data_IF_816303892311
#
_entry.id   IF_816303892311
#
_cell.length_a   1.000
_cell.length_b   1.000
_cell.length_c   1.000
_cell.angle_alpha   90.00
_cell.angle_beta   90.00
_cell.angle_gamma   90.00
#
_symmetry.space_group_name_H-M   'P 1'
#
loop_
_entity.id
_entity.type
_entity.pdbx_description
1 polymer ?
#
# COMPACT_ATOMS: atom_id res chain seq x y z
N UNK A 1 -35.41 -4.22 49.42
CA UNK A 1 -35.50 -3.14 48.73
C UNK A 1 -33.99 -2.98 48.15
N UNK A 2 -32.85 -2.74 48.54
CA UNK A 2 -31.79 -2.21 47.63
C UNK A 2 -31.02 -2.80 46.52
N UNK A 3 -31.68 -4.48 46.52
CA UNK A 3 -31.06 -5.39 45.36
C UNK A 3 -31.94 -5.53 44.19
N UNK A 4 -33.12 -5.06 44.41
CA UNK A 4 -34.22 -4.80 43.21
C UNK A 4 -33.46 -3.45 42.85
N UNK A 5 -33.21 -2.95 43.06
CA UNK A 5 -32.89 -1.27 42.24
C UNK A 5 -31.59 -1.54 41.44
N UNK A 6 -30.42 -2.56 41.55
CA UNK A 6 -29.22 -3.08 41.41
C UNK A 6 -29.72 -3.91 39.92
N UNK A 7 -30.94 -4.45 40.07
CA UNK A 7 -30.99 -5.22 39.11
C UNK A 7 -31.53 -4.20 37.61
N UNK A 8 -31.95 -3.83 38.17
CA UNK A 8 -33.13 -2.40 37.26
C UNK A 8 -31.69 -1.51 36.53
N UNK A 9 -31.12 -0.79 37.24
CA UNK A 9 -29.99 -0.31 36.60
C UNK A 9 -28.68 -0.99 35.79
N UNK A 10 -28.46 -2.53 35.69
CA UNK A 10 -27.88 -3.42 35.15
C UNK A 10 -28.35 -3.67 33.48
N UNK A 11 -29.63 -3.33 33.56
CA UNK A 11 -30.50 -3.48 32.57
C UNK A 11 -30.49 -2.63 31.59
N UNK A 12 -30.55 -1.57 31.55
CA UNK A 12 -30.46 -0.19 30.95
C UNK A 12 -29.62 0.13 30.35
N UNK A 13 -28.41 -0.17 30.54
CA UNK A 13 -26.93 -0.33 29.87
C UNK A 13 -26.80 -0.85 28.47
N UNK A 14 -27.73 -1.57 27.96
CA UNK A 14 -27.55 -2.10 26.77
C UNK A 14 -27.84 -1.03 25.91
N UNK A 15 -26.97 -0.08 25.61
CA UNK A 15 -26.77 0.95 24.57
C UNK A 15 -27.24 -0.20 23.01
N UNK A 16 -27.85 0.04 22.72
CA UNK A 16 -28.74 -0.60 21.15
C UNK A 16 -27.49 0.62 20.24
N UNK A 17 -26.41 0.44 20.03
CA UNK A 17 -25.55 0.90 19.03
C UNK A 17 -26.56 0.49 17.73
N UNK A 18 -27.62 2.14 17.47
CA UNK A 18 -27.87 1.85 16.38
C UNK A 18 -26.83 2.73 15.29
N UNK A 19 -26.65 1.35 14.64
CA UNK A 19 -25.30 1.32 13.55
C UNK A 19 -26.69 2.67 12.53
N UNK A 20 -26.61 4.06 12.44
CA UNK A 20 -26.90 4.57 11.18
C UNK A 20 -26.53 4.64 10.10
N UNK A 21 -27.06 3.48 9.06
CA UNK A 21 -26.82 3.31 7.62
C UNK A 21 -27.37 4.65 7.07
N UNK A 22 -26.60 5.80 7.09
CA UNK A 22 -27.00 6.71 6.03
C UNK A 22 -26.64 6.48 4.50
N UNK A 23 -27.66 5.47 4.05
CA UNK A 23 -28.03 5.47 2.67
C UNK A 23 -29.64 5.48 2.57
N UNK A 24 -29.67 7.00 2.51
CA UNK A 24 -30.63 7.83 1.52
C UNK A 24 -31.83 6.53 1.04
N UNK A 25 -31.67 5.92 0.42
CA UNK A 25 -32.47 5.04 -0.69
C UNK A 25 -32.03 3.96 -0.16
N UNK A 26 -33.30 2.55 0.39
CA UNK A 26 -32.76 1.07 0.32
C UNK A 26 -33.03 0.88 -0.91
N UNK A 27 -32.14 0.67 -1.74
CA UNK A 27 -31.62 -0.58 -2.72
C UNK A 27 -32.37 -1.05 -2.35
N UNK A 28 -33.12 -2.53 -3.37
CA UNK A 28 -32.89 -3.56 -3.31
C UNK A 28 -31.36 -3.94 -3.95
N UNK A 29 -30.20 -4.63 -2.82
CA UNK A 29 -28.86 -5.13 -3.31
C UNK A 29 -29.32 -6.47 -3.82
N UNK A 30 -29.73 -6.42 -5.26
CA UNK A 30 -29.29 -8.21 -5.77
C UNK A 30 -27.54 -7.95 -5.52
N UNK A 31 -27.43 -9.23 -4.64
CA UNK A 31 -25.90 -9.25 -4.44
C UNK A 31 -25.33 -9.69 -5.91
N UNK A 32 -24.12 -8.30 -5.91
CA UNK A 32 -23.78 -8.35 -6.48
C UNK A 32 -22.22 -9.99 -7.19
N UNK A 33 -22.84 -10.59 -7.17
CA UNK A 33 -22.03 -11.84 -7.84
C UNK A 33 -20.71 -12.21 -8.58
N UNK A 34 -19.35 -11.64 -8.40
CA UNK A 34 -18.22 -11.95 -9.16
C UNK A 34 -17.61 -13.46 -8.88
N UNK A 35 -18.22 -14.26 -10.22
CA UNK A 35 -17.11 -15.38 -10.25
C UNK A 35 -15.48 -15.21 -10.47
N UNK A 36 -15.27 -16.15 -9.29
CA UNK A 36 -13.47 -16.07 -9.48
C UNK A 36 -12.89 -16.42 -10.89
N UNK A 37 -13.18 -16.76 -11.71
CA UNK A 37 -12.85 -16.83 -13.27
C UNK A 37 -13.00 -14.84 -13.98
N UNK A 38 -14.06 -14.65 -13.72
CA UNK A 38 -14.12 -13.26 -14.06
C UNK A 38 -12.91 -12.58 -13.25
N UNK A 39 -12.67 -12.42 -12.07
CA UNK A 39 -12.10 -11.73 -11.50
C UNK A 39 -10.54 -12.08 -11.90
N UNK A 40 -10.17 -13.33 -11.91
CA UNK A 40 -8.67 -13.65 -12.18
C UNK A 40 -8.43 -13.93 -13.41
N UNK A 41 -9.13 -13.84 -14.79
CA UNK A 41 -8.77 -13.63 -15.93
C UNK A 41 -8.97 -12.49 -16.76
N UNK A 42 -10.09 -11.79 -15.76
CA UNK A 42 -10.87 -10.06 -16.79
C UNK A 42 -9.88 -9.18 -15.90
N UNK A 43 -10.55 -9.16 -14.60
CA UNK A 43 -10.31 -8.30 -13.53
C UNK A 43 -8.82 -8.00 -13.15
N UNK A 44 -8.53 -8.59 -12.77
CA UNK A 44 -7.11 -8.82 -12.30
C UNK A 44 -6.03 -8.63 -13.47
N UNK A 45 -5.95 -8.54 -14.45
CA UNK A 45 -5.21 -8.16 -15.80
C UNK A 45 -5.02 -6.37 -15.71
N UNK A 46 -7.01 -6.40 -15.98
CA UNK A 46 -6.63 -4.76 -16.45
C UNK A 46 -6.62 -3.86 -15.08
N UNK A 47 -6.54 -4.67 -13.75
CA UNK A 47 -5.70 -3.72 -12.16
C UNK A 47 -4.31 -3.33 -12.47
N UNK A 48 -3.73 -4.70 -13.11
CA UNK A 48 -2.00 -4.89 -13.31
C UNK A 48 -2.02 -3.67 -14.64
N UNK A 49 -2.44 -3.94 -15.56
CA UNK A 49 -2.34 -2.90 -16.19
C UNK A 49 -2.44 -1.01 -16.01
N UNK A 50 -3.47 -1.19 -15.48
CA UNK A 50 -4.08 0.53 -15.05
C UNK A 50 -3.25 0.79 -13.50
N UNK A 51 -2.46 -0.29 -12.74
CA UNK A 51 -1.42 0.44 -12.00
C UNK A 51 -0.04 0.38 -12.38
N UNK A 52 0.55 -0.45 -13.56
CA UNK A 52 1.86 -0.27 -14.14
C UNK A 52 1.45 1.40 -15.22
N UNK A 53 0.60 1.69 -15.95
CA UNK A 53 0.14 3.17 -16.38
C UNK A 53 0.17 4.12 -15.41
N UNK A 54 0.04 4.16 -14.27
CA UNK A 54 0.18 5.17 -13.33
C UNK A 54 1.69 5.40 -12.75
N UNK A 55 2.49 4.53 -12.53
CA UNK A 55 3.59 4.27 -12.32
C UNK A 55 4.51 4.90 -13.64
N UNK A 56 3.88 4.45 -15.04
CA UNK A 56 4.88 5.20 -15.57
C UNK A 56 4.16 6.78 -16.22
N UNK A 57 3.02 7.44 -15.98
CA UNK A 57 2.79 8.70 -15.55
C UNK A 57 3.95 9.42 -14.60
N UNK A 58 4.09 8.85 -13.16
CA UNK A 58 5.02 8.97 -12.67
C UNK A 58 6.21 9.21 -13.43
N UNK A 59 7.08 8.33 -13.75
CA UNK A 59 8.50 8.60 -14.68
C UNK A 59 8.00 9.50 -15.41
N UNK A 60 7.19 9.60 -16.35
CA UNK A 60 6.92 10.54 -17.52
C UNK A 60 7.03 11.97 -16.98
N UNK A 61 6.47 12.33 -15.89
CA UNK A 61 6.45 14.05 -14.94
C UNK A 61 7.83 14.08 -14.19
N UNK A 62 8.61 13.36 -13.73
CA UNK A 62 10.14 13.37 -12.95
C UNK A 62 10.60 12.04 -13.02
N UNK A 63 12.18 12.30 -13.67
CA UNK A 63 13.00 11.13 -13.45
C UNK A 63 13.53 10.73 -13.08
N UNK A 64 12.71 11.11 -11.93
CA UNK A 64 13.60 11.00 -9.97
C UNK A 64 12.39 9.69 -10.05
N UNK A 65 11.50 9.51 -10.27
CA UNK A 65 10.37 9.12 -9.87
C UNK A 65 10.54 7.59 -10.37
N UNK A 66 11.29 7.05 -11.27
CA UNK A 66 11.91 5.97 -12.25
C UNK A 66 12.88 4.59 -10.78
N UNK A 67 13.68 5.78 -10.25
CA UNK A 67 14.55 5.58 -8.97
C UNK A 67 13.26 5.28 -7.62
N UNK A 68 12.67 6.11 -7.38
CA UNK A 68 11.61 5.99 -6.06
C UNK A 68 10.59 5.22 -6.61
N UNK A 69 10.31 4.41 -7.44
CA UNK A 69 9.06 3.24 -8.04
C UNK A 69 10.11 1.98 -7.85
N UNK A 70 11.40 2.24 -8.20
CA UNK A 70 12.07 0.80 -7.97
C UNK A 70 12.33 0.73 -6.56
N UNK A 71 12.95 1.88 -5.47
CA UNK A 71 12.76 1.72 -4.47
C UNK A 71 11.73 1.29 -3.71
N UNK A 72 10.15 1.53 -3.81
CA UNK A 72 8.97 1.37 -3.44
C UNK A 72 8.66 -0.40 -3.82
N UNK A 73 9.25 -0.84 -5.07
CA UNK A 73 9.21 -2.21 -5.34
C UNK A 73 9.47 -3.05 -4.34
N UNK A 74 11.36 -2.87 -4.21
CA UNK A 74 11.64 -3.67 -3.68
C UNK A 74 11.38 -3.44 -1.80
N UNK A 75 10.86 -2.16 -1.40
CA UNK A 75 10.28 -1.81 -0.03
C UNK A 75 9.24 -2.97 -0.07
N UNK A 76 8.06 -2.70 -0.76
CA UNK A 76 7.44 -4.03 -0.75
C UNK A 76 7.05 -5.34 -0.91
N UNK A 77 8.27 -5.79 -1.96
CA UNK A 77 9.03 -7.06 -2.17
C UNK A 77 9.57 -7.57 -0.72
N UNK A 78 10.23 -6.48 0.14
CA UNK A 78 10.30 -6.88 1.07
C UNK A 78 9.56 -7.00 2.34
N UNK A 79 8.32 -6.01 2.29
CA UNK A 79 7.29 -6.37 3.18
C UNK A 79 6.51 -7.60 2.84
N UNK A 80 6.38 -7.81 1.95
CA UNK A 80 6.02 -9.55 1.55
C UNK A 80 6.61 -10.67 2.38
N UNK A 81 7.70 -10.60 2.17
CA UNK A 81 8.78 -11.66 2.07
C UNK A 81 9.03 -11.75 3.71
N UNK A 82 8.32 -10.49 4.40
CA UNK A 82 8.09 -10.27 6.16
C UNK A 82 6.77 -10.55 6.52
N UNK A 83 5.66 -10.58 5.69
CA UNK A 83 4.13 -10.91 6.11
C UNK A 83 4.13 -12.48 6.53
N UNK A 84 3.64 -12.98 7.80
CA UNK A 84 3.41 -14.15 8.01
C UNK A 84 4.77 -14.69 8.74
N UNK A 85 5.76 -14.06 8.93
CA UNK A 85 6.49 -14.43 9.04
C UNK A 85 6.94 -15.70 10.15
N UNK A 86 5.65 -14.75 11.88
CA UNK A 86 5.74 -15.55 12.88
C UNK A 86 4.71 -16.84 13.07
N UNK A 87 3.93 -16.68 11.69
CA UNK A 87 2.88 -18.24 11.28
C UNK A 87 4.17 -19.11 11.20
N UNK A 88 5.14 -18.72 10.10
CA UNK A 88 6.26 -19.82 9.90
C UNK A 88 7.43 -19.88 10.45
N UNK A 89 7.36 -19.25 11.25
CA UNK A 89 8.15 -19.53 12.40
C UNK A 89 8.04 -20.15 13.43
N UNK A 90 6.35 -20.28 13.81
CA UNK A 90 5.61 -20.76 14.62
C UNK A 90 5.98 -22.61 14.22
N UNK A 91 5.68 -22.97 13.15
CA UNK A 91 5.29 -24.38 11.97
C UNK A 91 6.57 -24.92 12.36
N UNK A 92 7.74 -23.97 11.66
CA UNK A 92 9.57 -24.33 11.23
C UNK A 92 10.47 -23.29 11.91
N UNK A 93 11.61 -24.22 12.94
CA UNK A 93 12.53 -23.41 12.68
C UNK A 93 13.57 -22.74 11.55
N UNK A 94 13.48 -24.10 10.61
CA UNK A 94 14.26 -23.91 9.10
C UNK A 94 14.13 -23.22 8.52
N UNK A 95 12.64 -23.33 7.91
CA UNK A 95 11.49 -21.84 7.41
C UNK A 95 11.96 -20.72 7.59
N UNK A 96 11.87 -20.83 9.23
CA UNK A 96 11.87 -19.57 9.51
C UNK A 96 13.54 -18.61 9.37
N UNK A 97 14.31 -19.80 9.70
CA UNK A 97 15.87 -19.24 9.53
C UNK A 97 15.81 -18.69 7.59
N UNK A 98 15.43 -19.39 6.35
CA UNK A 98 15.38 -19.32 5.17
C UNK A 98 14.81 -17.89 4.86
N UNK A 99 13.38 -18.01 5.32
CA UNK A 99 12.75 -16.55 5.36
C UNK A 99 13.45 -15.37 5.76
N UNK A 100 14.14 -15.17 6.85
CA UNK A 100 14.99 -14.20 7.78
C UNK A 100 16.20 -13.77 6.69
N UNK A 101 17.36 -15.23 5.90
CA UNK A 101 18.00 -15.08 5.28
C UNK A 101 17.35 -14.08 3.96
N UNK A 102 16.39 -14.63 3.44
CA UNK A 102 15.60 -14.15 2.17
C UNK A 102 15.54 -12.61 2.59
N UNK A 103 14.71 -12.27 3.76
CA UNK A 103 14.75 -11.00 3.78
C UNK A 103 16.00 -9.55 4.12
N UNK A 104 16.78 -10.63 4.45
CA UNK A 104 18.28 -9.78 4.70
C UNK A 104 18.57 -9.80 3.37
N UNK A 105 18.80 -10.13 2.67
CA UNK A 105 19.41 -10.53 1.24
C UNK A 105 18.45 -9.08 0.57
N UNK A 106 17.48 -9.15 1.02
CA UNK A 106 16.91 -7.87 0.22
C UNK A 106 17.21 -6.76 0.89
N UNK A 107 16.91 -6.72 2.30
CA UNK A 107 17.35 -5.45 2.72
C UNK A 107 18.79 -5.05 2.42
N UNK A 108 19.72 -5.61 2.63
CA UNK A 108 21.14 -5.35 1.87
C UNK A 108 21.31 -4.74 0.58
N UNK A 109 20.38 -5.38 -0.42
CA UNK A 109 20.70 -5.10 -1.74
C UNK A 109 19.81 -3.63 -2.07
N UNK A 110 18.66 -3.52 -1.08
CA UNK A 110 18.06 -2.21 -0.80
C UNK A 110 19.22 -1.33 -0.34
N UNK A 111 19.64 -1.44 0.71
CA UNK A 111 20.87 -0.72 1.06
C UNK A 111 21.82 -0.29 0.28
N UNK A 112 21.86 -0.83 -0.47
CA UNK A 112 23.38 -0.62 -1.95
C UNK A 112 22.43 0.26 -2.64
N UNK A 113 21.00 -0.05 -2.92
CA UNK A 113 20.40 1.52 -3.93
C UNK A 113 20.30 2.44 -3.53
N UNK A 114 19.57 2.38 -2.40
CA UNK A 114 19.47 4.20 -1.29
C UNK A 114 20.90 4.96 -1.42
N UNK A 115 21.86 3.73 -0.85
CA UNK A 115 23.46 4.42 -1.27
C UNK A 115 23.55 4.47 -2.80
N UNK A 116 23.35 4.02 -3.43
CA UNK A 116 23.78 4.42 -4.68
C UNK A 116 22.85 5.62 -5.33
N UNK A 117 21.58 5.88 -4.83
CA UNK A 117 21.07 7.33 -5.15
C UNK A 117 21.56 8.11 -4.27
N UNK A 118 21.87 8.09 -3.06
CA UNK A 118 21.89 9.22 -1.88
C UNK A 118 23.22 9.69 -2.76
N UNK A 119 24.38 9.01 -3.65
CA UNK A 119 25.62 9.50 -4.24
C UNK A 119 25.54 9.91 -5.34
N UNK A 120 24.02 9.20 -6.04
CA UNK A 120 23.56 10.36 -7.15
C UNK A 120 23.23 11.60 -7.24
N UNK A 121 22.29 11.83 -5.49
CA UNK A 121 21.72 13.19 -5.60
C UNK A 121 22.27 14.32 -4.36
N UNK A 122 23.81 14.15 -4.36
CA UNK A 122 24.14 14.88 -3.26
C UNK A 122 24.62 16.33 -3.67
N UNK A 123 24.33 17.00 -4.55
CA UNK A 123 23.97 18.08 -5.13
C UNK A 123 22.90 18.65 -5.13
N UNK A 124 22.41 19.00 -3.88
CA UNK A 124 21.04 19.75 -3.80
C UNK A 124 21.13 21.03 -3.96
N UNK A 125 20.04 21.44 -4.59
CA UNK A 125 20.41 22.90 -4.52
C UNK A 125 18.98 23.29 -4.62
N UNK A 126 18.05 22.77 -4.67
CA UNK A 126 16.48 23.06 -4.63
C UNK A 126 15.72 22.21 -3.23
N UNK A 127 14.46 22.98 -2.49
CA UNK A 127 13.87 22.75 -1.15
C UNK A 127 13.36 21.53 -1.66
N UNK A 128 12.70 20.88 -2.75
CA UNK A 128 12.43 19.79 -2.62
C UNK A 128 13.10 18.49 -2.66
N UNK A 129 14.71 18.64 -3.57
CA UNK A 129 15.54 17.96 -3.63
C UNK A 129 16.19 17.57 -1.93
N UNK A 130 16.13 18.36 -0.75
CA UNK A 130 16.19 18.45 0.36
C UNK A 130 15.43 17.64 1.11
N UNK A 131 14.21 17.96 1.00
CA UNK A 131 13.10 16.82 1.01
C UNK A 131 12.93 15.29 1.08
N UNK A 132 13.61 15.31 -0.22
CA UNK A 132 13.67 14.20 -0.87
C UNK A 132 14.90 13.20 -0.29
N UNK A 133 16.04 13.76 -0.05
CA UNK A 133 17.32 13.29 0.27
C UNK A 133 17.12 13.03 2.00
N UNK A 134 16.64 13.75 2.74
CA UNK A 134 15.92 13.44 3.89
C UNK A 134 15.00 12.46 4.08
N UNK A 135 14.26 11.98 2.42
CA UNK A 135 13.32 11.08 3.19
C UNK A 135 14.11 9.50 2.42
N UNK A 136 15.13 10.16 1.55
CA UNK A 136 16.09 8.60 1.62
C UNK A 136 17.21 8.44 2.80
N UNK A 137 17.33 9.27 3.68
CA UNK A 137 18.31 9.21 4.85
C UNK A 137 17.37 8.41 5.85
N UNK A 138 16.16 8.72 5.85
CA UNK A 138 14.73 7.85 6.55
C UNK A 138 14.53 6.89 6.51
N UNK A 139 14.46 6.36 5.24
CA UNK A 139 14.80 4.98 4.68
C UNK A 139 15.76 4.37 4.46
N UNK A 140 17.13 4.64 4.39
CA UNK A 140 18.40 4.40 4.93
C UNK A 140 18.37 3.97 6.85
N UNK A 141 18.26 4.22 7.59
CA UNK A 141 18.03 4.30 8.53
C UNK A 141 17.31 3.53 9.12
N UNK A 142 15.88 3.26 8.68
CA UNK A 142 14.92 2.11 9.03
C UNK A 142 15.38 0.84 8.65
N UNK A 143 15.92 1.31 7.19
CA UNK A 143 16.17 -0.05 6.05
C UNK A 143 17.78 -0.99 7.45
N UNK A 144 18.71 -0.26 7.83
CA UNK A 144 20.06 -0.41 8.60
C UNK A 144 19.13 -0.75 9.41
N UNK A 145 18.47 -0.30 10.33
CA UNK A 145 17.81 -0.99 11.86
C UNK A 145 16.99 -2.19 11.83
N UNK A 146 16.34 -2.52 10.07
CA UNK A 146 16.00 -3.67 10.03
C UNK A 146 16.89 -4.80 9.82
N UNK A 147 17.86 -4.59 9.00
CA UNK A 147 19.18 -5.46 8.65
C UNK A 147 19.63 -6.26 10.13
N UNK A 148 20.15 -4.99 11.18
CA UNK A 148 20.84 -4.97 12.34
C UNK A 148 20.00 -6.33 13.22
N UNK A 149 18.13 -5.98 13.36
CA UNK A 149 17.38 -7.04 14.01
C UNK A 149 17.57 -8.63 12.88
N UNK A 150 17.64 -8.23 11.91
CA UNK A 150 17.21 -9.52 11.28
C UNK A 150 18.70 -10.47 11.82
N UNK A 151 20.05 -9.67 11.67
CA UNK A 151 21.17 -10.77 11.85
C UNK A 151 21.35 -11.01 13.24
N UNK A 152 20.66 -10.01 14.65
CA UNK A 152 20.80 -10.35 15.59
C UNK A 152 19.62 -11.65 15.95
N UNK A 153 18.41 -11.83 14.81
CA UNK A 153 18.02 -12.58 15.44
C UNK A 153 18.13 -13.90 14.40
N UNK A 154 18.78 -13.57 13.46
CA UNK A 154 19.21 -15.10 12.74
C UNK A 154 20.81 -15.62 13.92
N UNK A 155 21.21 -14.87 15.10
CA UNK A 155 22.72 -15.57 15.67
C UNK A 155 21.92 -15.95 16.55
N UNK A 156 20.97 -15.39 17.05
CA UNK A 156 20.36 -15.95 18.53
C UNK A 156 19.24 -17.07 18.35
N UNK A 157 18.80 -17.45 17.09
CA UNK A 157 17.94 -18.38 16.61
C UNK A 157 17.67 -19.70 17.00
N UNK A 158 18.89 -20.52 17.30
CA UNK A 158 19.27 -21.62 18.04
C UNK A 158 19.96 -21.48 19.58
N UNK A 159 20.01 -20.59 19.88
CA UNK A 159 20.19 -20.67 21.23
C UNK A 159 18.88 -20.50 22.65
N UNK A 160 19.49 -20.31 23.17
CA UNK A 160 18.23 -19.88 24.66
C UNK A 160 17.70 -18.67 24.60
N UNK A 161 18.79 -17.92 23.93
CA UNK A 161 18.07 -16.17 23.75
C UNK A 161 16.72 -16.27 22.54
N UNK A 162 16.67 -17.72 21.74
CA UNK A 162 15.61 -17.45 20.69
C UNK A 162 13.88 -17.21 21.32
N UNK A 163 13.58 -17.12 22.59
CA UNK A 163 12.39 -17.30 23.23
C UNK A 163 12.36 -15.76 23.51
N UNK A 164 13.24 -15.01 23.34
CA UNK A 164 13.27 -13.31 23.86
C UNK A 164 12.63 -12.70 22.53
N UNK A 165 12.38 -13.19 21.09
CA UNK A 165 12.18 -12.56 19.90
C UNK A 165 10.79 -12.64 19.34
N UNK A 166 9.98 -12.19 19.95
CA UNK A 166 8.43 -11.98 19.29
C UNK A 166 8.34 -11.28 18.22
N UNK A 167 8.99 -11.83 16.83
CA UNK A 167 8.98 -11.23 15.95
C UNK A 167 8.05 -10.24 15.02
N UNK A 168 6.67 -10.50 15.64
CA UNK A 168 5.69 -9.46 14.66
C UNK A 168 5.80 -8.01 15.32
N UNK A 169 5.73 -8.08 16.64
CA UNK A 169 6.26 -6.78 17.26
C UNK A 169 7.58 -5.94 17.15
N UNK A 170 8.71 -6.61 16.48
CA UNK A 170 9.88 -6.40 16.59
C UNK A 170 10.58 -5.93 14.94
N UNK A 171 9.52 -6.13 14.20
CA UNK A 171 9.80 -6.26 12.53
C UNK A 171 9.07 -4.96 11.95
N UNK A 172 7.69 -5.31 12.24
CA UNK A 172 6.35 -4.89 11.06
C UNK A 172 6.04 -3.41 11.20
N UNK A 173 6.67 -3.01 12.73
CA UNK A 173 6.74 -1.33 12.66
C UNK A 173 7.84 -0.74 11.57
N UNK A 174 9.35 -1.51 11.75
CA UNK A 174 10.02 -0.83 10.50
C UNK A 174 9.68 -1.13 8.99
N UNK A 175 9.29 -2.41 9.02
CA UNK A 175 9.11 -2.14 7.37
C UNK A 175 7.61 -1.55 7.44
N UNK A 176 7.16 -1.48 7.77
CA UNK A 176 5.76 -0.51 7.62
C UNK A 176 6.37 0.70 7.49
N UNK A 177 7.07 1.25 8.36
CA UNK A 177 7.79 2.24 8.32
C UNK A 177 8.14 2.73 6.90
N UNK A 178 9.21 2.18 6.51
CA UNK A 178 10.06 1.80 5.37
C UNK A 178 8.97 1.54 4.10
N UNK A 179 8.15 0.99 4.11
CA UNK A 179 6.51 1.34 3.33
C UNK A 179 6.66 2.94 2.96
N UNK A 180 5.80 3.37 3.88
CA UNK A 180 5.09 5.10 4.47
C UNK A 180 6.33 5.66 3.55
N UNK A 181 6.99 5.85 4.12
CA UNK A 181 8.41 6.60 3.59
C UNK A 181 8.61 6.03 1.95
N UNK A 182 8.85 5.10 1.78
CA UNK A 182 8.88 5.19 0.19
C UNK A 182 7.33 5.20 -0.79
N UNK A 183 6.64 5.36 -0.25
CA UNK A 183 5.14 5.36 -0.70
C UNK A 183 5.10 7.20 -0.85
N UNK A 184 5.53 8.03 0.46
CA UNK A 184 5.86 8.84 0.10
C UNK A 184 6.36 9.99 -1.11
N UNK A 185 7.38 8.61 -1.38
CA UNK A 185 8.71 9.86 -2.32
C UNK A 185 8.64 9.15 -3.39
N UNK A 186 6.82 8.60 -3.73
CA UNK A 186 6.31 8.58 -4.82
C UNK A 186 5.67 9.56 -5.56
N UNK A 187 5.48 10.58 -5.27
CA UNK A 187 4.66 11.30 -5.70
C UNK A 187 5.62 12.73 -5.08
N UNK A 188 6.96 12.86 -4.00
CA UNK A 188 7.35 14.06 -3.55
C UNK A 188 7.92 15.01 -4.35
N UNK A 189 8.67 14.71 -5.80
CA UNK A 189 8.75 15.53 -6.57
C UNK A 189 7.79 16.25 -7.58
N UNK A 190 6.48 16.43 -7.24
CA UNK A 190 5.19 16.71 -7.62
C UNK A 190 5.06 18.00 -7.28
N UNK A 191 4.59 19.21 -7.81
CA UNK A 191 4.17 20.53 -7.56
C UNK A 191 2.69 21.16 -7.15
N UNK A 192 2.21 21.45 -5.75
CA UNK A 192 0.84 21.83 -5.71
C UNK A 192 -0.41 21.27 -5.77
N UNK A 193 -0.97 21.64 -5.82
CA UNK A 193 -2.48 20.41 -6.23
C UNK A 193 -1.97 19.40 -6.69
N UNK A 194 -1.26 19.22 -7.87
CA UNK A 194 -0.78 17.77 -8.46
C UNK A 194 -0.57 17.03 -7.51
N UNK A 195 0.45 17.38 -6.52
CA UNK A 195 0.63 16.29 -5.48
C UNK A 195 -0.52 15.65 -5.19
N UNK A 196 -1.30 16.58 -4.51
CA UNK A 196 -1.91 16.23 -3.75
C UNK A 196 -3.44 15.41 -4.19
N UNK A 197 -3.60 15.53 -5.28
CA UNK A 197 -4.64 14.98 -6.49
C UNK A 197 -3.96 13.58 -6.80
N UNK A 198 -2.35 13.19 -6.59
CA UNK A 198 -1.72 12.08 -7.19
C UNK A 198 -1.56 11.33 -5.70
N UNK A 199 -1.40 12.22 -4.74
CA UNK A 199 -1.47 11.49 -3.12
C UNK A 199 -3.00 10.57 -2.42
N UNK A 200 -3.67 11.75 -3.21
CA UNK A 200 -5.30 11.01 -2.99
C UNK A 200 -5.97 10.12 -3.55
N UNK A 201 -5.27 9.86 -4.71
CA UNK A 201 -5.87 8.63 -5.88
C UNK A 201 -5.04 7.64 -5.92
N UNK A 202 -3.44 7.72 -4.82
CA UNK A 202 -2.77 6.67 -4.54
C UNK A 202 -3.28 5.83 -3.06
N UNK A 203 -3.63 6.55 -2.13
CA UNK A 203 -4.30 6.11 -1.08
C UNK A 203 -5.92 5.51 -1.34
N UNK A 204 -6.36 6.23 -2.24
CA UNK A 204 -8.00 6.10 -2.54
C UNK A 204 -7.96 4.76 -3.23
N UNK A 205 -7.26 4.68 -4.16
CA UNK A 205 -7.02 3.50 -5.44
C UNK A 205 -5.95 2.87 -5.62
N UNK A 206 -4.81 2.88 -5.53
CA UNK A 206 -3.52 2.09 -6.60
C UNK A 206 -3.35 1.63 -4.97
N UNK A 207 -2.99 1.95 -3.69
CA UNK A 207 -2.94 1.45 -2.93
C UNK A 207 -3.36 -0.26 -2.56
N UNK A 208 -4.96 0.32 -2.78
CA UNK A 208 -6.00 -0.66 -2.20
C UNK A 208 -5.84 -2.11 -3.68
N UNK A 209 -5.70 -1.44 -4.47
CA UNK A 209 -5.47 -2.49 -5.74
C UNK A 209 -4.24 -3.26 -5.73
N UNK A 210 -3.26 -2.52 -5.19
CA UNK A 210 -1.79 -2.99 -5.59
C UNK A 210 -1.67 -4.40 -4.40
N UNK A 211 -2.04 -3.44 -3.31
CA UNK A 211 -2.03 -4.36 -1.96
C UNK A 211 -2.77 -5.77 -1.94
N UNK A 212 -4.70 -5.14 -2.04
CA UNK A 212 -5.31 -6.40 -2.06
C UNK A 212 -5.97 -6.80 -3.17
N UNK A 213 -6.01 -6.23 -3.77
CA UNK A 213 -6.78 -7.22 -5.51
C UNK A 213 -5.54 -7.85 -5.89
N UNK A 214 -4.26 -7.21 -6.58
CA UNK A 214 -3.57 -7.77 -7.42
C UNK A 214 -2.50 -8.38 -6.12
N UNK A 215 -1.96 -8.24 -5.13
CA UNK A 215 -1.34 -9.09 -4.37
C UNK A 215 -2.43 -10.13 -3.47
N UNK A 216 -3.02 -9.88 -2.45
CA UNK A 216 -3.61 -10.60 -1.72
C UNK A 216 -5.24 -11.51 -2.02
N UNK A 217 -5.10 -10.96 -3.62
CA UNK A 217 -6.40 -11.27 -4.61
C UNK A 217 -7.99 -11.50 -3.98
N UNK A 218 -8.10 -10.75 -2.94
CA UNK A 218 -9.34 -10.09 -2.11
C UNK A 218 -10.13 -10.11 -3.24
N UNK A 219 -10.97 -10.83 -3.77
CA UNK A 219 -12.32 -10.25 -4.79
C UNK A 219 -13.24 -9.84 -3.55
N UNK A 220 -13.58 -10.48 -2.68
CA UNK A 220 -14.30 -9.79 -1.73
C UNK A 220 -14.20 -8.07 -1.46
N UNK A 221 -13.06 -8.01 -1.20
CA UNK A 221 -12.89 -6.98 -0.63
C UNK A 221 -12.97 -5.69 -1.46
N UNK A 222 -12.19 -6.41 -3.03
CA UNK A 222 -13.30 -5.37 -4.40
C UNK A 222 -15.17 -5.37 -4.19
N UNK A 223 -15.37 -5.78 -3.75
CA UNK A 223 -16.93 -5.67 -4.19
C UNK A 223 -17.55 -5.05 -2.59
N UNK A 224 -16.84 -5.10 -1.70
CA UNK A 224 -17.29 -4.20 -0.54
C UNK A 224 -16.67 -2.82 -0.98
N UNK A 225 -15.69 -2.49 -1.38
CA UNK A 225 -15.11 -1.38 -1.35
C UNK A 225 -14.90 -0.39 -2.91
N UNK A 226 -16.43 -1.46 -3.87
CA UNK A 226 -16.39 -0.73 -5.19
C UNK A 226 -16.48 0.08 -5.50
N UNK A 227 -17.46 1.25 -4.69
CA UNK A 227 -18.11 3.06 -4.83
C UNK A 227 -17.16 3.40 -4.73
N UNK A 228 -16.08 3.31 -3.03
CA UNK A 228 -15.38 3.57 -2.71
C UNK A 228 -14.03 4.00 -3.91
N UNK A 229 -13.51 2.96 -4.45
CA UNK A 229 -12.91 2.71 -5.17
C UNK A 229 -13.42 3.77 -6.76
N UNK A 230 -14.28 3.27 -7.28
CA UNK A 230 -14.86 4.15 -8.05
C UNK A 230 -14.76 5.88 -7.95
N UNK A 231 -15.13 5.99 -6.86
CA UNK A 231 -15.21 7.86 -6.39
C UNK A 231 -14.21 8.01 -6.58
N UNK A 232 -12.88 7.68 -5.58
CA UNK A 232 -11.51 8.08 -5.97
C UNK A 232 -11.01 7.77 -7.38
N UNK A 233 -10.97 6.78 -8.27
CA UNK A 233 -10.62 6.73 -9.15
C UNK A 233 -11.63 7.85 -10.40
N UNK A 234 -12.83 7.85 -10.63
CA UNK A 234 -13.19 9.09 -11.04
C UNK A 234 -13.23 10.16 -10.57
N UNK A 235 -13.14 11.10 -9.20
CA UNK A 235 -12.30 12.29 -8.70
C UNK A 235 -11.04 12.32 -9.80
N UNK A 236 -10.25 10.95 -9.50
CA UNK A 236 -8.60 11.73 -10.21
C UNK A 236 -8.57 12.04 -11.52
N UNK A 237 -9.56 10.89 -12.13
CA UNK A 237 -9.93 11.33 -13.88
C UNK A 237 -10.09 12.92 -14.30
N UNK A 238 -11.38 13.50 -13.24
CA UNK A 238 -12.11 14.25 -13.91
C UNK A 238 -11.00 15.54 -13.40
N UNK A 239 -10.49 15.57 -12.74
CA UNK A 239 -9.22 17.12 -12.23
C UNK A 239 -8.48 16.37 -12.80
N UNK A 240 -7.45 15.45 -13.58
CA UNK A 240 -6.80 15.65 -14.35
C UNK A 240 -7.44 15.82 -16.00
N UNK A 241 -8.71 15.44 -16.24
CA UNK A 241 -9.00 15.67 -17.59
C UNK A 241 -9.53 17.13 -17.92
N UNK A 242 -10.07 17.53 -16.78
CA UNK A 242 -10.95 18.93 -16.82
C UNK A 242 -10.23 19.84 -15.79
N UNK A 243 -9.79 19.29 -14.75
CA UNK A 243 -9.12 20.39 -13.98
C UNK A 243 -7.86 21.78 -14.63
N UNK A 244 -7.06 22.54 -13.80
CA UNK A 244 -6.09 23.12 -14.55
C UNK A 244 -4.91 22.62 -14.12
N UNK A 245 -4.47 21.26 -14.43
CA UNK A 245 -3.22 20.79 -14.17
C UNK A 245 -2.90 20.74 -16.03
N UNK A 246 -1.35 20.91 -15.94
CA UNK A 246 -0.51 21.54 -17.50
C UNK A 246 0.19 20.63 -17.69
N UNK A 247 -0.93 19.21 -17.54
CA UNK A 247 -0.43 17.98 -18.55
C UNK A 247 -0.50 17.84 -19.96
N UNK A 248 0.99 16.95 -20.29
CA UNK A 248 0.80 16.90 -21.38
C UNK A 248 -0.16 16.06 -21.82
N UNK A 249 -0.51 16.69 -23.06
CA UNK A 249 -1.96 15.48 -23.82
C UNK A 249 -1.94 14.32 -24.26
N UNK A 250 -0.30 13.75 -24.07
CA UNK A 250 -0.32 12.46 -24.25
C UNK A 250 -0.43 11.80 -22.49
N UNK A 251 -0.47 12.29 -21.62
CA UNK A 251 -0.41 11.52 -20.18
C UNK A 251 -2.06 12.08 -20.42
N UNK A 252 -2.70 12.75 -20.27
CA UNK A 252 -4.52 12.90 -19.96
C UNK A 252 -4.68 11.97 -21.31
N UNK A 253 -4.41 11.20 -22.33
CA UNK A 253 -4.79 10.09 -23.29
C UNK A 253 -4.41 9.02 -22.42
N UNK A 254 -3.34 8.67 -21.68
CA UNK A 254 -2.88 7.60 -20.86
C UNK A 254 -3.95 7.30 -19.82
N UNK A 255 -4.46 8.26 -19.13
CA UNK A 255 -5.69 8.30 -18.26
C UNK A 255 -6.73 8.66 -18.63
N UNK A 256 -7.39 8.59 -19.66
CA UNK A 256 -8.55 8.09 -19.94
C UNK A 256 -8.46 6.74 -20.64
N UNK A 257 -7.56 6.11 -21.15
CA UNK A 257 -7.27 4.97 -21.52
C UNK A 257 -7.60 3.77 -20.34
N UNK A 258 -6.87 4.00 -19.31
CA UNK A 258 -7.21 3.91 -17.90
C UNK A 258 -8.05 3.67 -17.49
N UNK A 259 -9.19 4.99 -17.84
CA UNK A 259 -10.41 5.08 -16.96
C UNK A 259 -11.26 4.34 -18.23
N UNK A 260 -11.23 4.30 -19.32
CA UNK A 260 -12.33 3.05 -20.09
C UNK A 260 -12.13 1.87 -19.45
N UNK A 261 -10.27 1.23 -19.16
CA UNK A 261 -10.20 -0.26 -18.50
C UNK A 261 -10.95 -0.22 -17.15
N UNK A 262 -11.18 0.87 -16.52
CA UNK A 262 -11.75 0.41 -15.23
C UNK A 262 -13.52 0.58 -15.73
N UNK A 263 -14.09 1.00 -16.58
CA UNK A 263 -15.35 0.99 -16.78
C UNK A 263 -15.35 -0.38 -17.63
N UNK A 264 -14.28 -1.16 -18.02
CA UNK A 264 -14.83 -2.43 -18.57
C UNK A 264 -14.46 -3.12 -17.52
N UNK A 265 -14.26 -3.15 -16.17
CA UNK A 265 -14.04 -3.66 -15.10
C UNK A 265 -15.55 -4.06 -14.34
N UNK A 266 -16.20 -2.59 -14.06
CA UNK A 266 -17.06 -2.18 -13.60
C UNK A 266 -18.72 -2.88 -14.31
N UNK A 267 -18.25 -2.73 -15.49
CA UNK A 267 -19.31 -3.76 -16.31
C UNK A 267 -19.38 -5.29 -16.10
N UNK A 268 -18.28 -5.79 -16.23
CA UNK A 268 -17.73 -6.77 -15.75
C UNK A 268 -18.43 -7.40 -14.53
N UNK A 269 -18.43 -6.43 -13.20
CA UNK A 269 -18.46 -6.53 -11.81
C UNK A 269 -20.61 -6.41 -11.46
N UNK A 270 -20.85 -5.44 -12.45
CA UNK A 270 -22.55 -5.12 -12.62
C UNK A 270 -23.53 -5.66 -13.28
N UNK A 271 -22.56 -6.54 -14.49
CA UNK A 271 -23.53 -7.28 -15.27
C UNK A 271 -23.92 -8.64 -14.44
#
# INVERSE_FOLDING_TARGET
MRIVLLFTLLLTSFKLSAQVRTSYYPYEEKPIELSDRSFHRYIMPQLKAISQEYFHILRKLNPVHSETIELFTKVMTLNHAMSGINKICQESLEKCEERFKKANSLARSLDLDIANLQAKHLKLVEPKELEFASSLDQLSLENYKLIHKIEEHLITLNTDFSSSYYGKSLFQPIVHKMLLDSEFMLTQMLGGTLKDDFDSVWVGFFKEVNQRLIYEKDKIYLLKRLEELNLSWNTFHMKMTKGNHDLPPHLIKLIKVMHNRWNSCLKVILM
#
